data_IF_434879522602
#
_entry.id   IF_434879522602
#
_cell.length_a   1.000
_cell.length_b   1.000
_cell.length_c   1.000
_cell.angle_alpha   90.00
_cell.angle_beta   90.00
_cell.angle_gamma   90.00
#
_symmetry.space_group_name_H-M   'P 1'
#
loop_
_entity.id
_entity.type
_entity.pdbx_description
1 polymer ?
#
# COMPACT_ATOMS: atom_id res chain seq x y z
N UNK A 1 43.55 -0.94 8.46
CA UNK A 1 42.83 -1.38 8.89
C UNK A 1 41.89 -1.56 7.86
N UNK A 2 41.72 -3.56 7.90
CA UNK A 2 40.53 -3.95 6.79
C UNK A 2 39.53 -3.98 7.73
N UNK A 3 38.42 -3.37 7.08
CA UNK A 3 37.13 -2.86 7.44
C UNK A 3 36.12 -4.74 6.63
N UNK A 4 36.32 -6.07 7.05
CA UNK A 4 36.11 -6.98 6.65
C UNK A 4 34.64 -6.48 6.84
N UNK A 5 33.74 -6.11 5.02
CA UNK A 5 32.97 -6.36 5.09
C UNK A 5 31.90 -7.89 5.36
N UNK A 6 31.36 -7.76 6.33
CA UNK A 6 30.80 -8.81 6.85
C UNK A 6 29.85 -9.15 5.50
N UNK A 7 29.38 -10.00 4.95
CA UNK A 7 28.43 -10.31 3.80
C UNK A 7 27.61 -10.80 3.95
N UNK A 8 27.14 -10.43 5.48
CA UNK A 8 25.72 -10.81 6.37
C UNK A 8 24.37 -11.07 5.34
N UNK A 9 24.59 -10.01 4.15
CA UNK A 9 23.20 -10.33 3.30
C UNK A 9 22.68 -11.41 2.69
N UNK A 10 24.17 -12.38 2.28
CA UNK A 10 24.20 -14.12 1.71
C UNK A 10 23.41 -14.64 2.69
N UNK A 11 23.34 -14.90 3.78
CA UNK A 11 22.76 -15.47 4.60
C UNK A 11 21.85 -15.06 4.70
N UNK A 12 21.12 -13.68 5.20
CA UNK A 12 19.63 -13.40 4.86
C UNK A 12 18.90 -13.70 3.88
N UNK A 13 19.48 -13.22 2.52
CA UNK A 13 18.84 -13.76 1.34
C UNK A 13 18.33 -15.25 1.24
N UNK A 14 19.56 -15.64 1.65
CA UNK A 14 19.17 -17.73 1.63
C UNK A 14 18.12 -17.65 3.16
N UNK A 15 18.07 -17.46 4.11
CA UNK A 15 16.72 -17.65 4.94
C UNK A 15 15.34 -17.01 4.67
N UNK A 16 15.55 -16.16 4.01
CA UNK A 16 14.35 -15.21 3.27
C UNK A 16 13.89 -15.87 1.90
N UNK A 17 14.88 -16.54 1.43
CA UNK A 17 14.31 -16.84 -0.46
C UNK A 17 14.44 -18.43 -0.39
N UNK A 18 14.77 -18.93 0.18
CA UNK A 18 15.17 -20.18 0.58
C UNK A 18 16.27 -21.04 -0.51
N UNK A 19 16.41 -19.97 -1.14
CA UNK A 19 17.86 -20.29 -2.23
C UNK A 19 18.80 -19.02 -2.80
N UNK A 20 20.41 -19.54 -2.69
CA UNK A 20 20.70 -18.67 -3.20
C UNK A 20 21.33 -18.17 -4.38
N UNK A 21 19.85 -17.33 -5.12
CA UNK A 21 19.83 -16.45 -6.26
C UNK A 21 20.69 -15.74 -6.53
N UNK A 22 21.33 -15.25 -7.61
CA UNK A 22 22.01 -13.85 -8.07
C UNK A 22 21.36 -13.42 -9.10
N UNK A 23 21.65 -12.01 -9.69
CA UNK A 23 21.06 -11.96 -10.57
C UNK A 23 21.27 -10.17 -10.50
N UNK A 24 20.74 -9.36 -11.37
CA UNK A 24 20.51 -7.78 -11.93
C UNK A 24 20.00 -7.25 -10.95
N UNK A 25 19.89 -6.07 -10.44
CA UNK A 25 19.47 -5.55 -9.88
C UNK A 25 18.70 -4.59 -10.46
N UNK A 26 17.27 -4.52 -10.52
CA UNK A 26 17.03 -3.85 -11.52
C UNK A 26 16.14 -2.61 -10.79
N UNK A 27 15.52 -2.46 -9.80
CA UNK A 27 15.34 -1.01 -8.97
C UNK A 27 14.83 -1.65 -7.63
N UNK A 28 14.31 -0.45 -6.65
CA UNK A 28 13.98 -0.53 -5.35
C UNK A 28 12.32 0.34 -5.60
N UNK A 29 11.80 -0.19 -4.79
CA UNK A 29 10.39 0.55 -4.81
C UNK A 29 10.58 2.03 -3.52
N UNK A 30 9.51 2.43 -3.51
CA UNK A 30 9.42 3.80 -2.00
C UNK A 30 9.08 2.60 -1.48
N UNK A 31 9.12 1.54 -0.83
CA UNK A 31 8.61 0.67 0.30
C UNK A 31 10.09 0.30 0.91
N UNK A 32 10.52 0.40 -0.19
CA UNK A 32 12.20 -0.71 0.02
C UNK A 32 12.62 -2.10 -0.05
N UNK A 33 11.35 -2.58 -1.04
CA UNK A 33 11.99 -3.66 -1.57
C UNK A 33 12.61 -3.53 -2.73
N UNK A 34 13.36 -4.53 -3.47
CA UNK A 34 14.24 -4.80 -4.43
C UNK A 34 13.91 -6.36 -5.41
N UNK A 35 14.21 -5.34 -6.46
CA UNK A 35 13.54 -6.19 -7.68
C UNK A 35 15.26 -6.76 -8.62
N UNK A 36 15.00 -8.41 -9.03
CA UNK A 36 15.55 -8.79 -9.51
C UNK A 36 15.62 -9.56 -10.54
N UNK A 37 16.46 -9.53 -11.53
CA UNK A 37 15.84 -10.35 -12.96
C UNK A 37 17.68 -11.09 -13.09
N UNK A 38 17.73 -12.42 -13.62
CA UNK A 38 18.67 -13.00 -14.06
C UNK A 38 17.78 -14.06 -15.17
N UNK A 39 18.38 -13.49 -16.97
CA UNK A 39 17.56 -14.23 -17.94
C UNK A 39 18.40 -15.45 -18.11
N UNK A 40 19.41 -15.98 -17.29
CA UNK A 40 19.82 -17.34 -17.46
C UNK A 40 19.12 -18.42 -16.63
N UNK A 41 18.23 -18.25 -15.83
CA UNK A 41 16.85 -19.01 -14.67
C UNK A 41 16.08 -18.83 -16.17
N UNK A 42 15.06 -20.50 -15.79
CA UNK A 42 13.69 -20.57 -16.42
C UNK A 42 13.03 -19.47 -16.45
N UNK A 43 12.43 -19.36 -17.45
CA UNK A 43 11.12 -18.42 -17.25
C UNK A 43 10.29 -18.68 -16.02
N UNK A 44 9.65 -17.97 -15.60
CA UNK A 44 8.94 -17.87 -13.94
C UNK A 44 10.03 -17.54 -12.78
N UNK A 45 11.27 -18.29 -13.04
CA UNK A 45 11.95 -17.98 -11.79
C UNK A 45 12.95 -17.19 -11.78
N UNK A 46 13.17 -16.15 -13.13
CA UNK A 46 14.07 -15.49 -13.37
C UNK A 46 13.81 -14.19 -12.61
N UNK A 47 13.06 -13.37 -12.46
CA UNK A 47 12.36 -12.36 -12.08
C UNK A 47 11.99 -13.00 -10.30
N UNK A 48 12.55 -12.07 -9.25
CA UNK A 48 12.27 -11.58 -7.90
C UNK A 48 12.47 -10.79 -7.29
N UNK A 49 11.72 -10.86 -6.15
CA UNK A 49 11.61 -9.58 -5.42
C UNK A 49 12.90 -10.49 -4.43
N UNK A 50 13.26 -9.09 -3.42
CA UNK A 50 13.34 -9.55 -2.09
C UNK A 50 13.04 -8.17 -1.03
N UNK A 51 12.31 -8.67 0.12
CA UNK A 51 11.18 -8.02 0.60
C UNK A 51 11.87 -6.77 1.57
N UNK A 52 11.16 -5.53 2.10
CA UNK A 52 12.16 -4.72 3.36
C UNK A 52 12.51 -5.75 3.86
N UNK A 53 13.80 -5.41 4.66
CA UNK A 53 14.52 -6.18 5.93
C UNK A 53 13.24 -5.72 6.99
N UNK A 54 12.93 -4.57 7.00
CA UNK A 54 12.03 -4.18 8.33
C UNK A 54 11.15 -5.08 8.36
N UNK A 55 10.35 -5.57 7.70
CA UNK A 55 9.54 -6.64 7.35
C UNK A 55 9.87 -8.03 8.47
N UNK A 56 10.98 -8.73 7.70
CA UNK A 56 11.61 -9.60 8.58
C UNK A 56 10.45 -10.73 7.77
N UNK A 57 10.63 -11.90 8.66
CA UNK A 57 9.78 -12.91 8.33
C UNK A 57 8.29 -12.73 8.15
N UNK A 58 7.67 -12.19 8.33
CA UNK A 58 6.34 -11.43 7.71
C UNK A 58 5.84 -10.86 6.33
N UNK A 59 6.29 -11.34 5.60
CA UNK A 59 6.63 -10.87 4.06
C UNK A 59 5.45 -11.60 3.09
N UNK A 60 5.11 -10.38 2.55
CA UNK A 60 3.69 -11.25 1.70
C UNK A 60 3.99 -10.91 0.43
N UNK A 61 3.12 -11.70 -0.82
CA UNK A 61 2.71 -11.22 -1.91
C UNK A 61 2.12 -9.96 -2.50
N UNK A 62 1.35 -9.54 -1.21
CA UNK A 62 0.56 -8.36 -1.24
C UNK A 62 0.96 -7.05 -1.08
N UNK A 63 2.54 -7.06 -0.74
CA UNK A 63 3.20 -5.97 0.05
C UNK A 63 4.02 -5.62 -1.67
N UNK A 64 3.39 -5.68 -2.77
CA UNK A 64 4.48 -5.09 -3.89
C UNK A 64 3.49 -4.80 -4.76
N UNK A 65 3.54 -3.31 -4.94
CA UNK A 65 2.79 -1.95 -5.19
C UNK A 65 2.56 -2.27 -6.89
N UNK A 66 1.30 -1.93 -7.30
CA UNK A 66 1.19 -2.04 -8.47
C UNK A 66 2.20 -1.89 -9.69
N UNK A 67 2.60 -0.81 -9.58
CA UNK A 67 3.30 -0.60 -10.24
C UNK A 67 4.45 -1.29 -10.68
N UNK A 68 5.04 -2.22 -10.22
CA UNK A 68 5.97 -3.47 -9.90
C UNK A 68 5.51 -4.65 -10.12
N UNK A 69 4.17 -5.21 -9.64
CA UNK A 69 3.16 -6.18 -9.99
C UNK A 69 2.98 -6.73 -11.66
N UNK A 70 3.19 -6.11 -12.34
CA UNK A 70 2.67 -6.18 -13.56
C UNK A 70 4.12 -6.87 -14.28
N UNK A 71 5.50 -6.18 -14.04
CA UNK A 71 6.43 -6.63 -14.32
C UNK A 71 6.80 -7.82 -13.74
N UNK A 72 6.47 -8.07 -12.44
CA UNK A 72 7.07 -9.38 -11.51
C UNK A 72 6.10 -10.25 -12.18
N UNK A 73 5.22 -10.19 -12.58
CA UNK A 73 3.82 -10.65 -13.36
C UNK A 73 4.09 -11.55 -14.57
N UNK A 74 5.44 -10.74 -15.57
CA UNK A 74 5.81 -11.39 -16.44
C UNK A 74 4.82 -10.25 -17.51
N UNK A 75 3.49 -9.78 -16.86
CA UNK A 75 2.37 -8.93 -17.53
C UNK A 75 3.07 -7.85 -18.55
N UNK A 76 3.72 -6.97 -18.41
CA UNK A 76 4.79 -6.42 -18.69
C UNK A 76 6.38 -6.26 -18.68
N UNK A 77 6.88 -6.24 -20.15
CA UNK A 77 8.49 -6.39 -20.04
C UNK A 77 8.67 -4.71 -19.40
N UNK A 78 8.38 -3.61 -19.76
CA UNK A 78 8.77 -2.62 -18.71
C UNK A 78 8.76 -2.64 -17.18
N UNK A 79 9.96 -2.01 -17.26
CA UNK A 79 10.79 -1.37 -16.03
C UNK A 79 9.96 -0.31 -15.31
N UNK A 80 9.55 -0.01 -14.01
CA UNK A 80 8.36 0.56 -14.03
C UNK A 80 9.05 2.08 -13.59
N UNK A 81 10.45 2.08 -13.09
CA UNK A 81 11.49 2.90 -13.35
C UNK A 81 12.05 3.68 -14.92
N UNK A 82 11.59 2.93 -15.89
CA UNK A 82 11.65 3.47 -17.38
C UNK A 82 10.70 4.60 -18.05
N UNK A 83 9.12 4.19 -17.30
CA UNK A 83 8.65 4.91 -17.89
C UNK A 83 7.76 5.58 -16.85
N UNK A 84 6.85 6.89 -17.20
CA UNK A 84 6.34 7.41 -15.99
C UNK A 84 5.43 7.28 -15.65
N UNK A 85 5.00 6.25 -14.73
CA UNK A 85 4.20 5.95 -14.15
C UNK A 85 2.91 7.04 -13.80
N UNK A 86 2.11 7.06 -14.53
CA UNK A 86 0.80 8.08 -14.38
C UNK A 86 0.24 8.28 -13.37
N UNK A 87 0.76 8.95 -12.31
CA UNK A 87 -0.36 9.04 -10.99
C UNK A 87 -1.26 10.02 -11.08
N UNK A 88 -2.61 9.70 -11.24
CA UNK A 88 -3.26 10.10 -11.09
C UNK A 88 -4.21 10.96 -9.97
N UNK A 89 -4.67 11.79 -9.58
CA UNK A 89 -5.12 12.59 -8.77
C UNK A 89 -5.98 11.53 -7.81
N UNK A 90 -6.35 10.58 -7.71
CA UNK A 90 -8.09 9.98 -7.72
C UNK A 90 -7.04 8.65 -6.97
N UNK A 91 -5.72 8.21 -7.57
CA UNK A 91 -5.21 6.78 -7.05
C UNK A 91 -4.73 6.95 -5.95
N UNK A 92 -5.20 5.94 -4.58
CA UNK A 92 -4.84 5.82 -3.31
C UNK A 92 -3.25 5.02 -3.92
N UNK A 93 -2.29 5.20 -2.20
CA UNK A 93 -0.74 4.94 -2.08
C UNK A 93 -1.43 3.68 -1.81
N UNK A 94 -0.34 2.30 -2.34
CA UNK A 94 -0.49 1.30 -2.07
C UNK A 94 -0.25 0.63 -0.62
N UNK A 95 -1.68 0.00 -0.57
CA UNK A 95 -1.97 -0.82 0.90
C UNK A 95 -1.59 -2.36 0.93
N UNK A 96 -0.68 -3.08 1.35
CA UNK A 96 -0.81 -4.45 1.54
C UNK A 96 -2.27 -5.02 2.11
N UNK A 97 -2.39 -6.11 1.61
CA UNK A 97 -3.58 -7.35 2.66
C UNK A 97 -3.47 -7.07 3.46
N UNK A 98 -4.67 -6.18 4.35
CA UNK A 98 -4.68 -6.30 6.12
C UNK A 98 -5.68 -7.29 6.42
N UNK A 99 -6.21 -8.24 5.63
CA UNK A 99 -7.02 -9.87 6.01
C UNK A 99 -6.17 -10.12 7.40
N UNK A 100 -7.04 -10.30 8.83
CA UNK A 100 -7.13 -11.00 10.09
C UNK A 100 -6.60 -9.63 11.03
N UNK A 101 -5.98 -8.73 10.72
CA UNK A 101 -6.18 -7.46 11.42
C UNK A 101 -6.80 -7.05 11.58
N UNK A 102 -7.16 -6.00 12.79
CA UNK A 102 -7.82 -5.24 13.26
C UNK A 102 -8.39 -3.92 11.75
N UNK A 103 -7.70 -3.85 11.17
CA UNK A 103 -7.40 -2.60 9.87
C UNK A 103 -7.96 -3.23 8.72
N UNK A 104 -8.56 -4.83 9.46
CA UNK A 104 -9.39 -5.65 7.84
C UNK A 104 -10.79 -4.76 7.39
N UNK A 105 -11.20 -5.22 6.36
CA UNK A 105 -12.02 -4.87 5.61
C UNK A 105 -13.61 -5.35 5.87
N UNK A 106 -14.51 -4.58 6.73
CA UNK A 106 -15.57 -4.90 7.47
C UNK A 106 -16.60 -4.32 6.48
N UNK A 107 -17.87 -5.30 5.75
CA UNK A 107 -18.57 -4.50 5.19
C UNK A 107 -19.72 -3.92 5.86
N UNK A 108 -20.50 -2.46 5.12
CA UNK A 108 -21.32 -2.24 6.05
C UNK A 108 -22.71 -1.99 5.07
N UNK A 109 -23.64 -1.29 5.49
CA UNK A 109 -24.94 -0.89 4.66
C UNK A 109 -24.56 1.04 4.36
N UNK A 110 -23.64 1.06 3.01
CA UNK A 110 -23.90 2.43 2.70
C UNK A 110 -24.90 2.95 2.49
N UNK A 111 -26.54 2.13 2.74
CA UNK A 111 -27.38 3.12 2.21
C UNK A 111 -27.82 3.64 3.40
N UNK A 112 -28.53 4.58 3.59
CA UNK A 112 -29.26 4.76 4.76
C UNK A 112 -30.46 4.14 4.94
N UNK A 113 -31.17 4.49 6.12
CA UNK A 113 -32.49 3.72 6.35
C UNK A 113 -33.63 4.51 5.47
N UNK A 114 -34.33 3.90 5.14
CA UNK A 114 -34.98 4.37 3.90
C UNK A 114 -36.56 4.56 4.03
N UNK A 115 -37.06 4.40 5.67
CA UNK A 115 -37.96 4.99 6.45
C UNK A 115 -37.38 5.61 8.02
N UNK A 116 -37.60 6.59 7.84
CA UNK A 116 -37.47 7.58 9.38
C UNK A 116 -38.54 7.52 10.28
N UNK A 117 -38.17 6.77 11.31
CA UNK A 117 -39.56 6.76 12.61
C UNK A 117 -39.72 8.04 12.63
N UNK A 118 -40.97 8.29 13.16
CA UNK A 118 -41.83 9.45 14.12
C UNK A 118 -41.11 9.57 15.23
N UNK A 119 -40.33 10.79 15.31
CA UNK A 119 -39.75 11.26 17.11
C UNK A 119 -40.53 11.64 17.93
N UNK A 120 -40.95 11.30 19.12
CA UNK A 120 -42.53 12.05 19.39
C UNK A 120 -41.99 13.44 20.56
N UNK A 121 -40.50 13.59 20.27
CA UNK A 121 -40.18 14.46 21.44
C UNK A 121 -39.56 16.04 20.84
N UNK A 122 -39.47 15.96 19.56
CA UNK A 122 -39.34 16.81 18.24
C UNK A 122 -40.72 17.62 18.31
N UNK A 123 -41.48 17.74 18.56
CA UNK A 123 -42.90 18.57 18.07
C UNK A 123 -42.50 19.96 19.63
N UNK A 124 -41.77 19.60 20.64
CA UNK A 124 -41.75 20.17 21.72
C UNK A 124 -40.50 21.44 21.16
N UNK A 125 -39.64 21.41 20.69
CA UNK A 125 -38.82 22.13 20.65
C UNK A 125 -38.57 22.93 19.66
N UNK A 126 -39.76 23.40 18.78
CA UNK A 126 -39.94 24.44 18.29
C UNK A 126 -39.72 26.00 19.01
N UNK A 127 -38.60 26.40 19.95
CA UNK A 127 -38.43 28.02 20.60
C UNK A 127 -38.44 28.35 19.70
N UNK A 128 -38.98 29.69 19.63
CA UNK A 128 -38.91 30.67 18.23
C UNK A 128 -37.92 31.09 18.13
N UNK A 129 -37.18 31.30 17.00
CA UNK A 129 -36.04 31.25 16.69
C UNK A 129 -35.50 32.96 17.77
N UNK A 130 -34.56 32.94 18.14
CA UNK A 130 -34.40 34.51 18.91
C UNK A 130 -34.05 35.26 18.08
N UNK A 131 -34.62 36.46 18.25
CA UNK A 131 -34.11 37.85 16.84
C UNK A 131 -32.89 37.57 17.18
N UNK A 132 -32.32 37.53 15.80
CA UNK A 132 -30.72 37.69 15.76
C UNK A 132 -30.38 39.52 16.16
N UNK A 133 -29.41 39.89 17.09
CA UNK A 133 -29.32 40.79 17.20
C UNK A 133 -28.67 41.63 16.54
N UNK A 134 -28.67 42.33 15.28
CA UNK A 134 -28.22 43.31 14.70
C UNK A 134 -26.81 43.82 15.29
N UNK A 135 -25.55 43.20 15.03
CA UNK A 135 -24.09 43.77 15.26
C UNK A 135 -24.46 45.52 14.77
N UNK A 136 -25.07 46.35 15.82
CA UNK A 136 -24.32 47.65 15.27
C UNK A 136 -22.91 47.86 15.11
N UNK A 137 -22.55 47.78 13.97
CA UNK A 137 -21.00 48.33 13.51
C UNK A 137 -21.19 50.01 13.92
N UNK A 138 -20.18 50.23 14.68
CA UNK A 138 -20.37 51.46 15.02
C UNK A 138 -19.00 51.54 13.88
N UNK A 139 -19.25 53.31 12.93
CA UNK A 139 -18.51 54.33 12.12
C UNK A 139 -17.45 54.25 13.24
#
# INVERSE_FOLDING_TARGET
MSKRVRNFLSIHNFFSTDSLKFGRFVGEDGYGNKYYENPYYFFGTDRWVIYNPRVGLNYDGSQIPAQWFGWMHHTTDQVPCEKDFTCHRWMSDHTPNMTGTPMQYVPYSTVKEKSIAWDPKQVRLIKPSSPKKKKKDCI
#
